data_IF_594257812329
#
_entry.id   IF_594257812329
#
_cell.length_a   1.000
_cell.length_b   1.000
_cell.length_c   1.000
_cell.angle_alpha   90.00
_cell.angle_beta   90.00
_cell.angle_gamma   90.00
#
_symmetry.space_group_name_H-M   'P 1'
#
loop_
_entity.id
_entity.type
_entity.pdbx_description
1 polymer ?
#
# COMPACT_ATOMS: atom_id res chain seq x y z
N UNK A 1 11.77 3.47 -2.06
CA UNK A 1 11.10 4.85 -1.01
C UNK A 1 9.67 4.89 -1.66
N UNK A 2 8.97 5.31 -0.50
CA UNK A 2 7.62 5.78 -1.23
C UNK A 2 7.59 7.52 -1.20
N UNK A 3 6.93 7.74 -2.15
CA UNK A 3 7.05 9.28 -2.87
C UNK A 3 5.45 9.79 -2.86
N UNK A 4 4.59 9.46 -2.86
CA UNK A 4 3.47 10.00 -3.06
C UNK A 4 2.09 8.89 -2.89
N UNK A 5 1.43 9.65 -1.59
CA UNK A 5 0.18 9.07 -1.70
C UNK A 5 -1.42 9.40 -2.45
N UNK A 6 -2.44 8.32 -2.93
CA UNK A 6 -3.22 9.35 -2.64
C UNK A 6 -4.72 9.20 -2.23
N UNK A 7 -4.11 8.40 -1.10
CA UNK A 7 -5.20 7.84 0.28
C UNK A 7 -4.62 9.33 1.43
N UNK A 8 -4.79 10.39 1.34
CA UNK A 8 -4.32 11.43 2.42
C UNK A 8 -4.09 10.92 3.72
N UNK A 9 -5.04 9.91 4.14
CA UNK A 9 -5.24 9.00 5.84
C UNK A 9 -4.39 8.00 5.94
N UNK A 10 -3.49 7.64 4.68
CA UNK A 10 -2.94 6.55 5.03
C UNK A 10 -1.25 7.78 4.87
N UNK A 11 -0.76 8.37 4.24
CA UNK A 11 -0.16 9.32 4.10
C UNK A 11 0.20 9.88 5.36
N UNK A 12 -0.79 10.67 6.13
CA UNK A 12 -0.87 11.28 7.62
C UNK A 12 0.16 9.66 8.43
N UNK A 13 -0.95 8.82 8.24
CA UNK A 13 -0.11 7.41 9.43
C UNK A 13 1.29 7.11 8.88
N UNK A 14 1.60 7.31 7.93
CA UNK A 14 3.26 6.48 7.23
C UNK A 14 3.64 8.04 8.01
N UNK A 15 3.34 9.22 8.13
CA UNK A 15 4.38 10.07 8.13
C UNK A 15 4.28 10.65 9.96
N UNK A 16 3.29 10.34 10.19
CA UNK A 16 3.17 10.64 11.78
C UNK A 16 2.85 9.89 12.70
N UNK A 17 2.04 8.62 12.38
CA UNK A 17 1.65 7.44 13.17
C UNK A 17 0.36 7.87 13.22
N UNK A 18 -0.34 8.83 12.84
CA UNK A 18 -1.86 9.16 13.43
C UNK A 18 -2.91 8.52 12.38
N UNK A 19 -3.52 7.78 13.36
CA UNK A 19 -4.42 6.96 13.06
C UNK A 19 -5.93 7.82 11.68
N UNK A 20 -5.77 9.14 12.31
CA UNK A 20 -6.94 9.52 11.87
C UNK A 20 -6.86 9.15 10.17
N UNK A 21 -8.50 9.19 9.34
CA UNK A 21 -8.12 8.93 8.47
C UNK A 21 -8.09 7.11 7.86
N UNK A 22 -7.49 6.52 8.41
CA UNK A 22 -7.68 4.85 8.27
C UNK A 22 -8.51 4.08 9.20
N UNK A 23 -8.93 2.84 9.07
CA UNK A 23 -9.30 2.15 9.86
C UNK A 23 -8.01 1.69 11.61
N UNK A 24 -8.32 1.99 12.64
CA UNK A 24 -7.51 1.57 13.26
C UNK A 24 -6.97 0.48 13.77
N UNK A 25 -8.18 -0.66 13.80
CA UNK A 25 -7.46 -2.01 13.94
C UNK A 25 -6.91 -2.45 12.50
N UNK A 26 -6.74 -1.40 11.35
CA UNK A 26 -5.57 -1.98 10.41
C UNK A 26 -4.51 -1.28 10.57
N UNK A 27 -4.05 -0.42 11.69
CA UNK A 27 -2.90 0.21 11.83
C UNK A 27 -1.78 -0.63 11.36
N UNK A 28 -1.54 -1.40 12.41
CA UNK A 28 -0.54 -2.61 12.79
C UNK A 28 -0.08 -3.12 11.30
N UNK A 29 -1.06 -3.69 10.47
CA UNK A 29 -0.98 -4.06 9.72
C UNK A 29 -0.18 -3.23 8.35
N UNK A 30 -1.40 -2.19 8.38
CA UNK A 30 -1.25 -1.19 7.37
C UNK A 30 0.73 -0.65 7.41
N UNK A 31 1.22 -0.41 9.28
CA UNK A 31 2.44 0.00 9.52
C UNK A 31 3.64 -0.98 8.68
N UNK A 32 3.64 -2.60 9.19
CA UNK A 32 3.97 -3.47 8.23
C UNK A 32 4.19 -2.98 6.48
N UNK A 33 3.34 -3.22 6.07
CA UNK A 33 2.91 -2.95 4.84
C UNK A 33 3.84 -2.17 3.82
N UNK A 34 3.74 -0.83 4.71
CA UNK A 34 4.22 0.85 4.08
C UNK A 34 5.82 0.56 4.85
N UNK A 35 6.45 0.15 5.86
CA UNK A 35 7.49 -0.04 6.01
C UNK A 35 8.36 -0.97 5.06
N UNK A 36 7.55 -2.06 4.71
CA UNK A 36 8.47 -2.69 3.65
C UNK A 36 8.56 -2.11 1.98
N UNK A 37 7.30 -1.74 1.71
CA UNK A 37 6.99 -0.73 1.08
C UNK A 37 7.68 0.50 0.71
N UNK A 38 8.02 1.31 1.35
CA UNK A 38 9.05 2.10 1.60
C UNK A 38 10.61 1.57 1.48
N UNK A 39 10.88 0.24 2.26
CA UNK A 39 12.19 -0.28 1.49
C UNK A 39 12.30 -0.78 0.56
N UNK A 40 11.26 -1.17 -0.36
CA UNK A 40 11.30 -2.17 -1.29
C UNK A 40 12.08 -1.48 -2.84
N UNK A 41 12.11 -1.87 -4.04
CA UNK A 41 13.27 -1.55 -5.05
C UNK A 41 12.02 -1.65 -6.04
N UNK A 42 11.31 -2.39 -6.13
CA UNK A 42 10.44 -3.19 -6.93
C UNK A 42 9.01 -3.67 -6.04
N UNK A 43 7.77 -3.65 -7.19
CA UNK A 43 6.97 -4.83 -6.59
C UNK A 43 6.80 -5.93 -6.29
N UNK A 44 7.90 -6.76 -6.79
CA UNK A 44 8.30 -8.17 -6.48
C UNK A 44 8.84 -8.38 -4.78
N UNK A 45 9.33 -7.54 -4.23
CA UNK A 45 9.75 -7.38 -2.79
C UNK A 45 8.50 -7.32 -1.52
N UNK A 46 7.54 -7.15 -2.52
CA UNK A 46 6.40 -6.86 -1.80
C UNK A 46 5.54 -8.50 -1.99
N UNK A 47 6.35 -9.29 -2.48
CA UNK A 47 5.65 -10.80 -2.99
C UNK A 47 5.92 -11.75 -1.31
N UNK A 48 5.20 -11.36 -0.12
CA UNK A 48 5.22 -12.00 0.71
C UNK A 48 4.00 -13.36 0.71
N UNK A 49 4.24 -14.29 1.62
CA UNK A 49 3.16 -14.97 1.65
C UNK A 49 1.93 -14.62 2.40
N UNK A 50 2.10 -13.59 3.13
CA UNK A 50 0.73 -12.70 4.07
C UNK A 50 0.10 -11.53 2.90
N UNK A 51 0.99 -11.21 2.36
CA UNK A 51 0.66 -9.80 1.86
C UNK A 51 -0.20 -10.25 -0.01
N UNK A 52 -0.20 -11.05 -0.62
CA UNK A 52 -1.11 -11.99 -1.96
C UNK A 52 -0.52 -10.93 -2.62
N UNK A 53 0.41 -10.47 -2.68
CA UNK A 53 0.66 -9.68 -3.93
C UNK A 53 0.41 -10.09 -5.55
N UNK A 54 -0.38 -9.27 -5.72
CA UNK A 54 -0.36 -9.49 -7.76
C UNK A 54 -1.28 -8.21 -8.20
N UNK A 55 -1.21 -8.24 -9.35
CA UNK A 55 -1.26 -7.02 -10.74
C UNK A 55 -1.96 -6.95 -10.60
N UNK A 56 -2.85 -5.27 -10.58
CA UNK A 56 -4.07 -5.55 -11.23
C UNK A 56 -4.40 -5.40 -12.60
N UNK A 57 -5.64 -5.61 -12.95
CA UNK A 57 -5.78 -6.01 -14.35
C UNK A 57 -7.07 -4.32 -14.64
N UNK A 58 -6.68 -4.85 -16.46
CA UNK A 58 -7.63 -3.51 -17.63
C UNK A 58 -7.12 -2.51 -16.95
N UNK A 59 -7.04 -1.31 -16.96
CA UNK A 59 -6.81 0.02 -16.85
C UNK A 59 -5.56 0.13 -16.11
N UNK A 60 -5.95 -0.12 -14.81
CA UNK A 60 -5.23 -0.45 -14.12
C UNK A 60 -3.52 -1.26 -13.90
N UNK A 61 -3.56 -1.78 -15.02
CA UNK A 61 -2.10 -2.91 -15.38
C UNK A 61 -1.07 -2.94 -14.70
N UNK A 62 -0.62 -1.65 -14.19
CA UNK A 62 0.73 -0.65 -14.17
C UNK A 62 0.72 -0.89 -12.36
N UNK A 63 -0.48 -0.97 -11.75
CA UNK A 63 -0.17 -1.21 -10.44
C UNK A 63 -0.27 -2.34 -9.81
N UNK A 64 -0.18 -2.59 -8.66
CA UNK A 64 -0.35 -3.75 -7.76
C UNK A 64 -0.68 -3.95 -6.62
N UNK A 65 -1.37 -4.72 -5.87
CA UNK A 65 -2.43 -4.52 -4.84
C UNK A 65 -1.75 -5.57 -3.72
N UNK A 66 -1.38 -5.30 -3.08
CA UNK A 66 -1.74 -5.96 -1.31
C UNK A 66 -2.58 -6.24 -0.66
N UNK A 67 -3.00 -7.40 -0.13
CA UNK A 67 -4.07 -7.79 1.28
C UNK A 67 -3.54 -7.42 2.44
N UNK A 68 -4.67 -6.23 3.05
CA UNK A 68 -4.53 -5.88 4.53
C UNK A 68 -5.26 -6.76 5.46
N UNK A 69 -6.94 -6.43 5.03
CA UNK A 69 -7.66 -8.09 5.74
C UNK A 69 -9.40 -7.93 5.45
N UNK A 70 -9.87 -8.82 5.15
CA UNK A 70 -10.77 -8.72 4.16
C UNK A 70 -11.24 -8.04 3.32
N UNK A 71 -11.99 -6.97 2.76
CA UNK A 71 -11.65 -6.37 1.66
C UNK A 71 -11.01 -5.28 1.14
N UNK A 72 -10.13 -5.00 2.25
CA UNK A 72 -8.87 -4.09 2.14
C UNK A 72 -7.62 -4.36 1.39
N UNK A 73 -7.28 -3.54 0.80
CA UNK A 73 -6.07 -3.63 0.04
C UNK A 73 -5.06 -2.30 0.48
N UNK A 74 -4.38 -2.18 0.57
CA UNK A 74 -2.80 -1.38 -0.21
C UNK A 74 -2.71 -1.03 -1.92
N UNK A 75 -2.90 -0.51 -2.53
CA UNK A 75 -2.65 0.04 -4.29
C UNK A 75 -1.56 0.84 -4.22
N UNK A 76 -0.30 0.49 -5.50
CA UNK A 76 0.62 1.04 -5.38
C UNK A 76 1.47 0.59 -7.10
N UNK A 77 1.75 1.35 -7.67
CA UNK A 77 3.04 1.12 -8.71
C UNK A 77 4.10 2.00 -8.31
N UNK A 78 5.07 1.19 -9.42
CA UNK A 78 6.88 1.63 -8.95
C UNK A 78 6.97 2.61 -10.48
N UNK A 79 7.80 3.98 -10.11
CA UNK A 79 8.10 4.34 -10.83
C UNK A 79 9.71 4.99 -10.86
N UNK A 80 10.66 3.71 -11.34
CA UNK A 80 11.97 2.96 -11.09
C UNK A 80 12.26 2.89 -9.97
N UNK A 81 12.59 2.96 -9.19
CA UNK A 81 13.08 2.26 -7.02
C UNK A 81 11.64 2.93 -6.39
N UNK A 82 10.98 4.22 -6.82
CA UNK A 82 10.08 4.28 -6.16
C UNK A 82 8.80 4.03 -5.84
N UNK A 83 7.80 3.85 -4.72
CA UNK A 83 6.37 3.54 -5.24
C UNK A 83 6.05 4.62 -5.09
N UNK A 84 4.76 5.12 -5.78
CA UNK A 84 3.93 5.99 -6.01
C UNK A 84 2.70 6.00 -6.27
N UNK A 85 1.35 7.00 -5.77
CA UNK A 85 0.30 6.94 -6.09
C UNK A 85 -0.29 5.62 -4.92
N UNK A 86 0.80 5.47 -3.84
CA UNK A 86 -0.13 4.48 -2.61
C UNK A 86 -1.35 5.12 -2.36
N UNK A 87 -2.45 3.93 -2.14
CA UNK A 87 -3.47 4.03 -1.87
C UNK A 87 -3.80 3.51 -0.58
N UNK A 88 -5.33 3.16 0.06
CA UNK A 88 -5.51 1.99 0.56
C UNK A 88 -7.54 2.51 0.36
N UNK A 89 -8.02 1.16 -0.04
CA UNK A 89 -8.96 0.66 -1.00
C UNK A 89 -9.79 0.06 -0.10
N UNK A 90 -11.55 0.03 0.07
CA UNK A 90 -11.89 -1.14 -0.10
C UNK A 90 -12.41 -1.49 -1.17
N UNK A 91 -12.65 -2.93 -1.52
CA UNK A 91 -12.93 -3.59 -2.96
C UNK A 91 -14.55 -3.75 -3.12
N UNK A 92 -15.27 -3.17 -2.49
CA UNK A 92 -16.62 -3.45 -2.36
C UNK A 92 -17.46 -1.77 -2.76
#
# INVERSE_FOLDING_TARGET
>A
MIISFKHKGLEQYFETGSKKGIQPDHASKLGRILDRLDASLNSKDMDLPSFKLHQLKGKEQDRWSVWVTGNWRITFEFEGENAILVDYEDYH
#
